data_IF_946157213575
#
_entry.id   IF_946157213575
#
_cell.length_a   1.000
_cell.length_b   1.000
_cell.length_c   1.000
_cell.angle_alpha   90.00
_cell.angle_beta   90.00
_cell.angle_gamma   90.00
#
_symmetry.space_group_name_H-M   'P 1'
#
loop_
_entity.id
_entity.type
_entity.pdbx_description
1 polymer ?
#
# COMPACT_ATOMS: atom_id res chain seq x y z
N UNK A 1 26.43 -2.65 11.58
CA UNK A 1 26.80 -2.35 10.10
C UNK A 1 26.51 -2.91 9.10
N UNK A 2 25.87 -3.80 8.68
CA UNK A 2 25.43 -4.20 6.96
C UNK A 2 24.04 -4.36 7.14
N UNK A 3 23.42 -3.64 6.87
CA UNK A 3 21.33 -3.53 6.56
C UNK A 3 21.32 -4.05 5.64
N UNK A 4 22.13 -3.93 4.56
CA UNK A 4 21.99 -4.65 2.98
C UNK A 4 21.67 -6.23 3.01
N UNK A 5 21.91 -6.78 4.23
CA UNK A 5 21.75 -8.47 4.25
C UNK A 5 21.12 -8.57 5.22
N UNK A 6 19.68 -8.22 5.65
CA UNK A 6 18.75 -8.67 6.24
C UNK A 6 17.38 -9.08 5.85
N UNK A 7 17.15 -10.21 5.28
CA UNK A 7 15.98 -10.86 4.68
C UNK A 7 14.47 -10.21 4.89
N UNK A 8 14.62 -10.34 6.20
CA UNK A 8 13.28 -9.16 6.66
C UNK A 8 13.17 -7.71 6.37
N UNK A 9 14.14 -6.85 5.68
CA UNK A 9 14.34 -5.62 5.28
C UNK A 9 13.86 -5.89 3.86
N UNK A 10 14.89 -6.78 3.30
CA UNK A 10 14.16 -6.89 1.76
C UNK A 10 12.64 -7.07 1.47
N UNK A 11 11.75 -8.37 2.38
CA UNK A 11 10.82 -8.93 1.89
C UNK A 11 9.97 -7.46 2.72
N UNK A 12 10.30 -6.74 3.57
CA UNK A 12 9.51 -5.78 4.04
C UNK A 12 9.06 -4.88 2.17
N UNK A 13 10.71 -4.54 1.74
CA UNK A 13 10.59 -3.12 0.59
C UNK A 13 9.66 -4.32 -0.38
N UNK A 14 9.99 -5.08 -0.68
CA UNK A 14 9.28 -5.82 -1.47
C UNK A 14 7.75 -6.23 -1.64
N UNK A 15 7.20 -6.29 -0.49
CA UNK A 15 5.94 -6.28 0.14
C UNK A 15 5.26 -5.01 -0.29
N UNK A 16 5.77 -3.80 0.09
CA UNK A 16 5.24 -2.55 -0.26
C UNK A 16 5.79 -2.25 -1.57
N UNK A 17 6.06 -3.12 -2.31
CA UNK A 17 6.81 -2.28 -4.05
C UNK A 17 5.51 -2.79 -4.28
N UNK A 18 5.08 -4.44 -4.36
CA UNK A 18 3.61 -5.55 -4.74
C UNK A 18 2.32 -4.72 -4.31
N UNK A 19 2.06 -3.52 -3.65
CA UNK A 19 0.92 -3.56 -2.94
C UNK A 19 1.13 -2.12 -3.59
N UNK A 20 2.36 -1.43 -4.37
CA UNK A 20 1.85 0.03 -4.54
C UNK A 20 1.84 -0.41 -6.14
N UNK A 21 2.76 -1.94 -7.02
CA UNK A 21 2.23 -1.72 -8.34
C UNK A 21 1.05 -2.63 -7.72
N UNK A 22 0.23 -3.19 -7.94
CA UNK A 22 -1.56 -3.48 -7.72
C UNK A 22 -2.54 -2.80 -7.99
N UNK A 23 -1.81 -1.38 -7.10
CA UNK A 23 -2.99 -0.47 -6.65
C UNK A 23 -2.65 0.61 -8.29
N UNK A 24 -1.57 0.59 -8.40
CA UNK A 24 -0.84 1.71 -9.45
C UNK A 24 -1.59 1.02 -10.67
N UNK A 25 -1.55 -0.14 -10.62
CA UNK A 25 -2.22 -0.94 -12.05
C UNK A 25 -3.90 -0.54 -12.50
N UNK A 26 -4.51 -1.00 -11.27
CA UNK A 26 -5.74 -0.58 -10.89
C UNK A 26 -5.90 0.72 -11.21
N UNK A 27 -5.46 1.51 -10.69
CA UNK A 27 -5.44 2.94 -10.58
C UNK A 27 -5.20 3.87 -11.74
N UNK A 28 -4.22 2.92 -12.79
CA UNK A 28 -3.34 4.16 -13.99
C UNK A 28 -2.32 5.21 -13.95
N UNK A 29 -1.70 4.26 -12.55
CA UNK A 29 -0.86 5.18 -12.05
C UNK A 29 0.70 4.69 -12.26
N UNK A 30 1.45 5.78 -13.19
CA UNK A 30 3.06 5.20 -12.71
C UNK A 30 3.64 4.95 -11.21
N UNK A 31 4.29 3.97 -11.17
CA UNK A 31 4.54 3.38 -9.89
C UNK A 31 6.28 4.30 -9.68
N UNK A 32 7.12 4.53 -10.40
CA UNK A 32 8.40 5.03 -10.21
C UNK A 32 8.17 6.59 -10.21
N UNK A 33 7.24 7.31 -11.20
CA UNK A 33 6.92 8.38 -11.25
C UNK A 33 6.10 9.22 -10.64
N UNK A 34 5.03 8.80 -9.54
CA UNK A 34 4.01 8.93 -9.15
C UNK A 34 4.26 8.58 -7.92
N UNK A 35 4.13 7.22 -7.28
CA UNK A 35 3.74 6.55 -6.16
C UNK A 35 4.97 6.17 -5.28
N UNK A 36 5.91 6.61 -5.75
CA UNK A 36 7.38 6.88 -5.05
C UNK A 36 7.54 7.50 -4.58
N UNK A 37 6.92 9.30 -5.17
CA UNK A 37 6.88 10.31 -5.02
C UNK A 37 6.62 11.00 -3.25
N UNK A 38 7.68 11.91 -2.71
CA UNK A 38 7.41 12.18 -1.53
C UNK A 38 6.88 13.04 -1.53
N UNK A 39 5.80 13.95 -2.73
CA UNK A 39 5.01 14.82 -2.95
C UNK A 39 3.51 14.01 -2.41
N UNK A 40 2.28 15.14 -2.16
CA UNK A 40 1.38 14.87 -1.71
C UNK A 40 0.60 14.48 -3.47
N UNK A 41 1.37 15.20 -4.73
CA UNK A 41 0.49 14.88 -5.88
C UNK A 41 -0.55 15.43 -6.22
N UNK A 42 -1.41 14.94 -7.46
CA UNK A 42 -2.43 15.11 -7.73
C UNK A 42 -3.36 14.49 -6.69
N UNK A 43 -4.86 14.37 -6.05
CA UNK A 43 -5.42 13.71 -5.49
C UNK A 43 -5.90 12.36 -5.78
N UNK A 44 -5.96 12.15 -7.11
CA UNK A 44 -5.77 10.38 -7.55
C UNK A 44 -4.27 9.69 -7.26
N UNK A 45 -3.33 10.41 -7.05
CA UNK A 45 -2.20 9.66 -6.70
C UNK A 45 -1.98 9.49 -5.20
N UNK A 46 -2.72 10.49 -4.49
CA UNK A 46 -2.69 10.71 -2.96
C UNK A 46 -3.60 9.05 -2.45
N UNK A 47 -4.76 9.21 -2.68
CA UNK A 47 -5.57 8.13 -3.05
C UNK A 47 -5.06 6.68 -3.26
N UNK A 48 -4.47 6.41 -4.25
CA UNK A 48 -3.68 5.07 -5.14
C UNK A 48 -3.22 4.63 -3.74
N UNK A 49 -2.15 5.91 -3.15
CA UNK A 49 -0.98 5.38 -2.32
C UNK A 49 -1.54 4.89 -0.65
N UNK A 50 -2.78 5.51 -0.67
CA UNK A 50 -3.30 5.63 0.72
C UNK A 50 -3.72 4.18 0.85
N UNK A 51 -4.80 3.35 -0.42
CA UNK A 51 -4.89 2.15 -0.51
C UNK A 51 -4.13 1.33 -0.80
N UNK A 52 -2.67 1.68 -1.27
CA UNK A 52 -1.33 0.72 -1.18
C UNK A 52 -0.88 0.55 0.29
N UNK A 53 -0.80 1.59 0.96
CA UNK A 53 -0.69 1.63 2.41
C UNK A 53 -1.35 0.93 3.29
N UNK A 54 -3.12 0.78 3.04
CA UNK A 54 -3.93 0.06 3.64
C UNK A 54 -3.86 -1.51 3.37
N UNK A 55 -3.56 -1.91 1.71
CA UNK A 55 -3.35 -3.32 1.47
C UNK A 55 -1.93 -3.78 1.82
N UNK A 56 -1.16 -2.79 2.24
CA UNK A 56 0.18 -3.81 3.07
C UNK A 56 0.29 -4.07 4.28
N UNK A 57 -0.57 -3.01 5.08
CA UNK A 57 -1.11 -3.59 6.06
C UNK A 57 -2.12 -4.53 6.43
N UNK A 58 -3.12 -4.70 5.68
CA UNK A 58 -3.78 -5.46 5.21
C UNK A 58 -3.61 -7.27 5.55
N UNK A 59 -2.81 -6.96 4.34
CA UNK A 59 -2.17 -8.39 3.37
C UNK A 59 -1.03 -9.15 3.81
N UNK A 60 -0.24 -7.88 4.48
CA UNK A 60 1.27 -8.59 5.10
C UNK A 60 1.14 -8.09 6.63
N UNK A 61 0.50 -8.11 7.18
CA UNK A 61 0.56 -7.50 8.79
C UNK A 61 1.05 -6.36 9.27
N UNK A 62 1.86 -5.29 7.92
CA UNK A 62 3.32 -4.64 8.00
C UNK A 62 2.78 -3.41 9.31
N UNK A 63 3.60 -3.54 10.45
CA UNK A 63 3.64 -2.33 10.95
C UNK A 63 3.30 -0.91 10.50
N UNK A 64 2.91 0.42 11.46
CA UNK A 64 2.86 1.19 11.02
C UNK A 64 3.81 2.08 11.01
N UNK A 65 5.03 1.37 11.48
CA UNK A 65 6.70 1.87 11.43
C UNK A 65 7.49 1.59 10.24
N UNK A 66 7.14 0.06 9.84
CA UNK A 66 7.29 -0.58 8.48
C UNK A 66 6.83 1.05 7.28
N UNK A 67 5.55 0.43 6.92
CA UNK A 67 4.74 1.03 6.74
C UNK A 67 5.38 2.77 6.31
N UNK A 68 5.88 3.61 6.88
CA UNK A 68 6.22 4.36 7.08
C UNK A 68 7.93 4.93 6.34
N UNK A 69 8.56 3.61 6.89
CA UNK A 69 9.38 4.04 6.25
C UNK A 69 9.41 3.21 5.12
N UNK A 70 8.45 2.44 4.44
CA UNK A 70 9.02 2.01 3.00
C UNK A 70 7.95 3.15 2.05
N UNK A 71 7.34 3.86 2.87
CA UNK A 71 6.69 4.71 2.14
C UNK A 71 7.09 6.46 2.10
N UNK A 72 8.02 6.56 2.72
CA UNK A 72 8.51 7.68 2.90
C UNK A 72 7.82 8.99 3.49
N UNK A 73 6.78 8.40 4.73
CA UNK A 73 5.72 9.60 5.13
C UNK A 73 5.37 9.12 6.84
N UNK A 74 5.54 10.01 7.14
CA UNK A 74 4.89 9.93 8.68
C UNK A 74 4.05 9.02 9.33
N UNK A 75 4.58 8.33 10.40
CA UNK A 75 3.43 7.85 10.93
C UNK A 75 2.30 7.26 10.92
N UNK A 76 1.86 9.17 11.76
CA UNK A 76 0.85 9.73 11.71
C UNK A 76 0.20 9.91 9.84
N UNK A 77 0.64 9.85 8.79
CA UNK A 77 0.07 9.61 7.87
C UNK A 77 -0.29 8.46 7.01
N UNK A 78 0.34 7.33 7.49
CA UNK A 78 0.11 6.27 7.53
C UNK A 78 -1.59 5.54 8.51
N UNK A 79 -1.39 6.13 9.54
CA UNK A 79 -2.62 6.38 10.44
C UNK A 79 -4.06 6.92 9.63
N UNK A 80 -3.32 7.71 9.07
CA UNK A 80 -4.57 8.91 8.48
C UNK A 80 -5.23 7.98 7.39
N UNK A 81 -4.14 7.27 6.45
CA UNK A 81 -3.93 6.52 5.04
C UNK A 81 -5.40 5.58 5.41
N UNK A 82 -5.08 4.70 6.23
CA UNK A 82 -5.72 3.35 6.94
C UNK A 82 -7.00 3.94 7.74
N UNK A 83 -7.37 4.93 7.84
CA UNK A 83 -8.51 4.87 8.55
C UNK A 83 -9.64 5.65 7.48
N UNK A 84 -8.84 6.63 6.50
CA UNK A 84 -9.21 7.07 5.24
C UNK A 84 -9.82 6.06 4.80
N UNK A 85 -9.26 5.23 4.60
CA UNK A 85 -9.58 3.69 3.46
C UNK A 85 -10.33 2.85 4.30
N UNK A 86 -10.95 2.29 5.24
CA UNK A 86 -11.73 1.74 6.30
C UNK A 86 -12.93 2.55 6.17
N UNK A 87 -13.06 4.04 6.74
CA UNK A 87 -14.90 4.83 6.36
C UNK A 87 -14.86 4.92 4.48
N UNK A 88 -13.75 4.82 3.59
CA UNK A 88 -14.34 4.79 2.08
C UNK A 88 -14.84 3.11 1.73
N UNK A 89 -14.46 2.08 2.69
CA UNK A 89 -15.29 0.69 2.74
C UNK A 89 -16.68 0.73 3.45
N UNK A 90 -16.74 1.02 4.33
CA UNK A 90 -17.91 1.54 4.92
C UNK A 90 -19.03 2.37 4.36
N UNK A 91 -18.48 3.30 3.81
CA UNK A 91 -19.31 4.21 2.99
C UNK A 91 -19.90 3.86 1.60
N UNK A 92 -19.02 2.87 1.12
CA UNK A 92 -19.25 2.28 -0.61
C UNK A 92 -19.05 0.92 -0.68
N UNK A 93 -20.22 0.08 -0.86
CA UNK A 93 -20.22 -1.12 -1.15
C UNK A 93 -19.02 -1.71 -2.55
N UNK A 94 -19.42 -0.56 -3.09
CA UNK A 94 -18.72 -0.97 -5.00
C UNK A 94 -16.85 -0.18 -4.50
N UNK A 95 -16.86 0.67 -3.55
CA UNK A 95 -15.60 0.27 -3.37
C UNK A 95 -14.76 -0.33 -2.22
N UNK A 96 -15.83 -1.36 -1.39
CA UNK A 96 -15.47 -2.39 -0.80
C UNK A 96 -15.11 -3.69 -1.76
N UNK A 97 -16.20 -3.64 -2.67
CA UNK A 97 -15.91 -4.88 -3.46
C UNK A 97 -14.49 -4.78 -4.60
N UNK A 98 -14.15 -3.76 -4.89
CA UNK A 98 -13.13 -3.26 -5.77
C UNK A 98 -11.92 -3.50 -4.94
N UNK A 99 -11.79 -2.92 -3.39
CA UNK A 99 -11.05 -3.35 -2.78
C UNK A 99 -10.57 -4.55 -2.28
N UNK A 100 -11.69 -5.86 -2.20
CA UNK A 100 -11.59 -6.64 -1.65
C UNK A 100 -11.17 -7.38 -3.23
N UNK A 101 -11.13 -7.06 -4.29
CA UNK A 101 -10.86 -7.86 -5.57
C UNK A 101 -8.96 -7.58 -5.51
N UNK A 102 -8.94 -6.11 -5.48
CA UNK A 102 -7.12 -5.57 -5.05
C UNK A 102 -6.59 -6.15 -3.96
N UNK A 103 -7.13 -6.84 -2.44
CA UNK A 103 -6.50 -7.47 -1.65
C UNK A 103 -6.36 -9.31 -2.02
N UNK A 104 -7.56 -9.46 -3.15
CA UNK A 104 -7.05 -11.34 -3.46
C UNK A 104 -6.55 -11.26 -4.71
N UNK A 105 -5.99 -10.04 -5.49
CA UNK A 105 -5.11 -9.82 -6.12
C UNK A 105 -3.83 -9.97 -5.71
N UNK A 106 -3.56 -9.34 -5.05
CA UNK A 106 -2.24 -8.51 -3.95
C UNK A 106 -1.74 -10.35 -3.76
N UNK A 107 -2.81 -10.88 -2.18
CA UNK A 107 -2.53 -12.64 -1.37
C UNK A 107 -1.98 -12.99 -3.27
N UNK A 108 -2.58 -13.03 -4.49
CA UNK A 108 -2.46 -14.44 -5.08
C UNK A 108 -0.67 -14.33 -5.99
N UNK A 109 -0.54 -12.24 -5.98
CA UNK A 109 0.97 -11.92 -6.70
C UNK A 109 2.09 -12.01 -5.18
N UNK A 110 1.25 -12.09 -4.44
CA UNK A 110 2.34 -12.93 -3.09
C UNK A 110 2.64 -14.31 -2.87
N UNK A 111 1.69 -15.06 -3.65
CA UNK A 111 1.30 -16.37 -3.34
C UNK A 111 1.24 -16.92 -2.05
N UNK A 112 0.15 -15.98 -1.87
CA UNK A 112 -0.92 -16.34 -0.80
C UNK A 112 -2.05 -16.74 -0.70
N UNK A 113 -2.32 -17.37 0.26
CA UNK A 113 -3.72 -17.77 -0.73
C UNK A 113 -5.12 -16.87 -0.66
N UNK A 114 -5.98 -17.11 -1.33
CA UNK A 114 -6.80 -15.90 -0.96
C UNK A 114 -7.78 -16.08 0.16
#
# INVERSE_FOLDING_TARGET
MNSMQDPAVFLTAQRASLARFVVAQVYGVPVEEKMRKPTRGRPHVARARQIAIHLARLVFAMSHRQLAREFGRDRSTVHHACHLVEGMREASAEFDSTLRWMESLLRRAAGLTP
#
